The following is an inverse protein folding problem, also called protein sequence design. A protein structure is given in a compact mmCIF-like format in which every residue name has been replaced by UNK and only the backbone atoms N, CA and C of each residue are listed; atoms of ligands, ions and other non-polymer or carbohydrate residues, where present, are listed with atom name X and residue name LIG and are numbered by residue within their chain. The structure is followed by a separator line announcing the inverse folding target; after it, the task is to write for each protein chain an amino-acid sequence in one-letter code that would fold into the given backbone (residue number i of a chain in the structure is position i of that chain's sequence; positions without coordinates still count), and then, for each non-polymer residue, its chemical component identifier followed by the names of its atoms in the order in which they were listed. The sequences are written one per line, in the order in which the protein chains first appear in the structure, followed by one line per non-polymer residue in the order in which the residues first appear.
data_IF_051852615117
#
_entry.id   IF_051852615117
#
_cell.length_a   1.000
_cell.length_b   1.000
_cell.length_c   1.000
_cell.angle_alpha   90.00
_cell.angle_beta   90.00
_cell.angle_gamma   90.00
#
_symmetry.space_group_name_H-M   'P 1'
#
loop_
_entity.id
_entity.type
_entity.pdbx_description
1 polymer ?
#
# COMPACT_ATOMS: atom_id res chain seq x y z
N UNK A 1 -3.77 9.96 -19.05
CA UNK A 1 -3.68 10.42 -17.47
C UNK A 1 -4.37 8.88 -16.42
N UNK A 2 -3.18 8.86 -15.57
CA UNK A 2 -3.24 7.81 -14.61
C UNK A 2 -5.09 7.71 -13.98
N UNK A 3 -5.18 6.59 -13.66
CA UNK A 3 -6.53 6.42 -13.11
C UNK A 3 -7.09 7.11 -12.13
N UNK A 4 -6.32 6.77 -10.91
CA UNK A 4 -6.17 7.64 -9.45
C UNK A 4 -6.27 9.36 -10.23
N UNK A 5 -5.80 9.51 -10.81
CA UNK A 5 -6.37 11.19 -11.26
C UNK A 5 -7.04 11.22 -12.00
N UNK A 6 -7.45 10.42 -13.12
CA UNK A 6 -9.16 10.10 -13.31
C UNK A 6 -10.21 10.33 -12.48
N UNK A 7 -10.39 9.02 -11.87
CA UNK A 7 -11.24 8.71 -10.50
C UNK A 7 -11.58 10.26 -9.53
N UNK A 8 -10.70 10.85 -9.54
CA UNK A 8 -10.45 12.44 -8.85
C UNK A 8 -10.95 13.63 -9.50
N UNK A 9 -10.79 13.83 -10.45
CA UNK A 9 -11.57 14.43 -11.60
C UNK A 9 -12.87 14.69 -11.66
N UNK A 10 -13.50 13.62 -11.16
CA UNK A 10 -14.69 12.85 -11.72
C UNK A 10 -15.27 12.28 -10.40
N UNK A 11 -14.88 13.06 -9.39
CA UNK A 11 -15.32 12.91 -7.92
C UNK A 11 -15.48 11.24 -7.44
N UNK A 12 -15.12 10.08 -7.84
CA UNK A 12 -14.98 9.14 -7.64
C UNK A 12 -14.05 8.57 -7.05
N UNK A 13 -13.74 8.07 -5.74
CA UNK A 13 -13.37 7.31 -4.59
C UNK A 13 -12.13 6.38 -4.95
N UNK A 14 -11.48 6.19 -5.17
CA UNK A 14 -10.48 4.87 -5.31
C UNK A 14 -10.18 4.45 -4.17
N UNK A 15 -10.42 3.14 -3.83
CA UNK A 15 -10.25 2.27 -3.02
C UNK A 15 -9.30 1.54 -3.38
N UNK A 16 -7.86 1.31 -2.85
CA UNK A 16 -6.99 0.26 -3.09
C UNK A 16 -7.30 -1.17 -2.01
N UNK A 17 -7.22 -2.07 -2.98
CA UNK A 17 -7.07 -3.32 -2.59
C UNK A 17 -6.07 -3.82 -2.50
N UNK A 18 -5.46 -4.94 -1.72
CA UNK A 18 -4.45 -5.38 -1.21
C UNK A 18 -2.86 -4.20 -1.36
N UNK A 19 -2.91 -3.42 -0.97
CA UNK A 19 -2.49 -2.69 -0.42
C UNK A 19 -0.98 -3.00 -0.14
N UNK A 20 -0.95 -4.03 0.87
CA UNK A 20 0.00 -4.13 1.23
C UNK A 20 0.93 -5.49 0.67
N UNK A 21 0.58 -5.90 -0.11
CA UNK A 21 0.86 -6.33 -1.65
C UNK A 21 0.12 -7.64 -1.05
N UNK A 22 -0.93 -8.23 -0.66
CA UNK A 22 -1.35 -9.27 -0.23
C UNK A 22 -0.70 -10.78 0.08
N UNK A 23 0.29 -10.59 0.82
CA UNK A 23 1.39 -11.61 1.57
C UNK A 23 0.84 -12.69 1.07
N UNK A 24 -0.63 -12.80 2.28
CA UNK A 24 -0.93 -14.41 1.92
C UNK A 24 -1.47 -14.88 1.07
N UNK A 25 -1.65 -14.25 -0.26
CA UNK A 25 -2.13 -14.87 -1.77
C UNK A 25 -1.18 -15.88 -1.99
N UNK A 26 0.07 -16.08 -1.68
CA UNK A 26 1.30 -17.43 -2.06
C UNK A 26 1.03 -18.38 -1.32
N UNK A 27 0.32 -18.13 -0.38
CA UNK A 27 -0.48 -19.45 0.23
C UNK A 27 -1.70 -20.19 -0.26
N UNK A 28 -1.90 -20.14 -1.44
CA UNK A 28 -2.96 -20.25 -2.50
C UNK A 28 -2.80 -21.27 -3.04
N UNK A 29 -2.67 -22.42 -2.97
CA UNK A 29 -2.07 -23.81 -3.39
C UNK A 29 -2.68 -23.49 -5.15
N UNK A 30 -2.03 -24.23 -6.07
CA UNK A 30 -2.75 -24.58 -7.43
C UNK A 30 -2.73 -23.02 -8.45
N UNK A 31 -2.36 -21.64 -7.71
CA UNK A 31 -2.65 -20.46 -8.31
C UNK A 31 -0.95 -19.83 -8.95
N UNK A 32 -0.50 -19.10 -10.13
CA UNK A 32 0.21 -18.67 -10.41
C UNK A 32 -0.29 -17.30 -9.96
N UNK A 33 1.29 -16.19 -9.43
CA UNK A 33 0.65 -14.77 -8.22
C UNK A 33 2.10 -14.21 -8.85
N UNK A 34 2.00 -13.01 -9.39
CA UNK A 34 3.10 -12.44 -9.85
C UNK A 34 3.89 -11.82 -8.35
N UNK A 35 5.22 -11.43 -8.71
CA UNK A 35 5.82 -11.33 -7.52
C UNK A 35 5.89 -10.00 -7.17
N UNK A 36 5.55 -9.26 -6.16
CA UNK A 36 5.82 -8.46 -5.53
C UNK A 36 5.41 -7.81 -3.54
N UNK A 37 6.57 -7.67 -3.05
CA UNK A 37 6.44 -7.18 -1.93
C UNK A 37 6.72 -6.25 -1.10
N UNK A 38 5.54 -5.07 -1.68
CA UNK A 38 6.08 -3.75 -1.14
C UNK A 38 6.46 -3.25 0.17
N UNK A 39 6.15 -4.38 1.20
CA UNK A 39 6.78 -4.43 2.64
C UNK A 39 8.33 -4.45 2.69
N UNK A 40 9.01 -5.15 2.01
CA UNK A 40 9.93 -5.40 2.06
C UNK A 40 10.57 -4.50 1.13
N UNK A 41 10.30 -3.04 0.47
CA UNK A 41 10.93 -2.29 -0.59
C UNK A 41 12.15 -1.97 0.43
N UNK A 42 13.15 -1.31 -0.21
CA UNK A 42 14.14 -0.61 0.44
C UNK A 42 14.01 1.25 1.12
N UNK A 43 12.95 1.52 0.29
CA UNK A 43 12.58 2.63 0.68
C UNK A 43 11.94 2.87 1.65
N UNK A 44 10.41 1.98 1.55
CA UNK A 44 9.39 1.70 3.08
C UNK A 44 9.93 1.05 4.25
N UNK A 45 11.17 0.29 3.92
CA UNK A 45 12.55 -0.01 5.04
C UNK A 45 12.44 1.34 5.86
N UNK A 46 13.26 2.07 4.89
CA UNK A 46 13.80 2.93 5.96
C UNK A 46 13.05 4.12 6.23
N UNK A 47 11.81 4.24 5.83
CA UNK A 47 10.82 5.34 5.93
C UNK A 47 10.54 4.78 7.42
N UNK A 48 10.20 3.19 7.65
CA UNK A 48 9.77 2.57 8.58
C UNK A 48 10.44 2.80 9.90
N UNK A 49 11.84 3.02 9.76
CA UNK A 49 13.05 3.44 10.76
C UNK A 49 12.52 4.44 10.98
N UNK A 50 12.84 5.55 9.80
CA UNK A 50 13.04 7.14 10.36
C UNK A 50 11.26 7.14 11.35
N UNK A 51 10.31 7.11 10.76
CA UNK A 51 9.14 7.27 11.72
C UNK A 51 8.80 6.37 12.91
N UNK A 52 10.05 5.47 13.23
CA UNK A 52 9.36 4.22 14.11
C UNK A 52 8.31 3.58 13.52
N UNK A 53 7.63 3.12 12.45
CA UNK A 53 6.40 2.83 12.25
C UNK A 53 7.01 1.13 11.86
N UNK A 54 5.99 0.87 11.53
CA UNK A 54 5.72 -0.49 10.48
C UNK A 54 5.91 0.09 8.81
N UNK A 55 6.37 -1.20 7.93
CA UNK A 55 6.42 -0.86 6.72
C UNK A 55 5.06 -0.59 6.06
N UNK A 56 3.86 -1.62 6.75
CA UNK A 56 2.83 -1.35 6.33
C UNK A 56 1.88 -0.36 7.05
N UNK A 57 2.67 0.05 7.90
CA UNK A 57 1.96 1.88 8.30
C UNK A 57 1.95 3.08 7.06
N UNK A 58 3.81 2.30 7.40
CA UNK A 58 4.06 3.88 6.05
C UNK A 58 3.18 2.96 4.50
N UNK A 59 3.23 1.94 4.01
CA UNK A 59 2.18 2.24 2.87
C UNK A 59 1.08 2.64 2.91
N UNK A 60 0.22 2.36 3.76
CA UNK A 60 -1.25 3.05 4.19
C UNK A 60 -1.53 4.40 4.48
N UNK A 61 -0.03 5.06 4.87
CA UNK A 61 -0.20 6.24 5.02
C UNK A 61 0.09 7.09 3.36
N UNK A 62 0.98 6.31 3.11
CA UNK A 62 1.13 6.76 1.44
C UNK A 62 -0.37 6.73 0.26
N UNK A 63 -0.82 5.78 0.61
CA UNK A 63 -2.67 5.87 -0.05
C UNK A 63 -2.90 6.60 0.40
N UNK A 64 -3.24 6.94 2.20
CA UNK A 64 -4.37 7.76 2.64
C UNK A 64 -4.10 9.29 2.38
N UNK A 65 -2.21 9.56 2.45
CA UNK A 65 -2.15 11.03 2.08
C UNK A 65 -2.83 11.43 0.58
N UNK A 66 -2.72 10.71 -0.26
CA UNK A 66 -2.82 10.74 -1.55
C UNK A 66 -4.33 10.83 -1.71
N UNK A 67 -5.14 10.69 -1.08
CA UNK A 67 -6.88 11.06 -0.82
C UNK A 67 -7.62 9.28 -1.48
N UNK A 68 -6.74 8.41 -1.28
CA UNK A 68 -7.00 6.68 -1.22
C UNK A 68 -7.34 5.90 -0.64
N UNK A 69 -8.47 5.58 -0.49
CA UNK A 69 -9.00 4.82 0.74
C UNK A 69 -8.31 3.24 0.61
N UNK A 70 -8.02 3.17 1.81
CA UNK A 70 -7.67 1.39 1.84
C UNK A 70 -8.29 0.54 2.78
N UNK A 71 -8.39 -0.93 2.63
CA UNK A 71 -8.96 -2.03 3.49
C UNK A 71 -8.11 -2.87 3.73
N UNK A 72 -6.64 -2.69 4.65
CA UNK A 72 -5.95 -3.74 5.38
C UNK A 72 -6.49 -4.37 5.89
N UNK A 73 -6.59 -6.05 5.33
CA UNK A 73 -6.93 -7.37 5.91
C UNK A 73 -5.80 -7.71 7.26
N UNK A 74 -6.62 -8.01 8.59
CA UNK A 74 -5.71 -8.54 9.43
C UNK A 74 -6.52 -9.54 10.38
N UNK A 75 -6.22 -10.96 10.73
CA UNK A 75 -6.70 -11.52 12.09
C UNK A 75 -5.65 -11.35 13.08
N UNK A 76 -4.74 -10.58 13.10
CA UNK A 76 -3.63 -10.45 14.30
C UNK A 76 -4.34 -9.26 14.98
N UNK A 77 -4.60 -9.27 16.49
CA UNK A 77 -5.11 -7.93 17.28
C UNK A 77 -4.10 -6.71 16.75
N UNK A 78 -2.86 -7.07 17.41
CA UNK A 78 -2.14 -6.45 17.10
C UNK A 78 -1.86 -5.81 16.05
N UNK A 79 -1.99 -6.03 15.14
CA UNK A 79 -1.19 -5.66 13.33
C UNK A 79 -3.11 -4.82 12.93
N UNK A 80 -4.40 -5.63 13.85
CA UNK A 80 -5.48 -4.28 13.61
C UNK A 80 -5.25 -3.14 13.72
N UNK A 81 -4.61 -3.25 15.06
CA UNK A 81 -4.44 -1.58 15.96
C UNK A 81 -3.26 -0.68 15.04
N UNK A 82 -2.48 -1.66 14.89
CA UNK A 82 -1.39 -1.36 14.00
C UNK A 82 -1.60 0.10 13.17
N UNK A 83 -2.90 -0.93 12.42
CA UNK A 83 -2.63 -0.78 10.91
C UNK A 83 -3.93 0.45 11.17
N UNK A 84 -4.50 0.83 12.08
CA UNK A 84 -5.24 1.89 12.28
C UNK A 84 -4.70 3.36 12.87
N UNK A 85 -3.42 2.90 13.49
CA UNK A 85 -2.63 4.25 14.47
C UNK A 85 -1.42 4.62 12.71
N UNK A 86 -2.18 4.94 11.82
CA UNK A 86 -1.42 5.43 10.71
C UNK A 86 -1.74 7.00 10.80
N UNK A 87 -2.36 7.84 11.34
CA UNK A 87 -2.86 9.23 11.39
C UNK A 87 -1.78 10.16 11.87
N UNK A 88 -1.00 9.20 13.13
CA UNK A 88 -0.42 10.13 13.89
C UNK A 88 0.83 10.36 13.57
N UNK A 89 1.36 10.58 12.08
CA UNK A 89 2.86 10.89 11.68
C UNK A 89 2.27 11.31 10.55
N UNK A 90 2.91 12.07 9.69
CA UNK A 90 2.64 12.41 8.54
C UNK A 90 4.34 12.72 7.25
N UNK A 91 3.91 11.51 6.27
CA UNK A 91 4.96 11.52 5.20
C UNK A 91 5.39 13.10 4.75
N UNK A 92 6.30 13.61 4.42
CA UNK A 92 6.51 14.67 3.12
C UNK A 92 6.53 14.89 2.17
N UNK A 93 6.09 15.83 1.55
CA UNK A 93 5.83 15.86 0.30
C UNK A 93 7.29 15.67 -0.58
N UNK A 94 8.18 15.55 -0.24
CA UNK A 94 9.49 14.56 -0.99
C UNK A 94 9.46 13.17 -0.77
N UNK A 95 9.14 13.08 0.53
CA UNK A 95 9.17 10.95 0.86
C UNK A 95 7.65 10.55 0.01
N UNK A 96 6.44 11.20 -0.22
CA UNK A 96 5.71 11.07 -1.32
C UNK A 96 5.99 10.79 -2.40
N UNK A 97 6.75 11.85 -2.94
CA UNK A 97 7.19 12.34 -4.32
C UNK A 97 8.24 10.45 -5.13
N UNK A 98 8.87 9.96 -3.72
CA UNK A 98 9.92 9.23 -3.98
C UNK A 98 8.90 7.95 -3.68
N UNK A 99 8.03 7.88 -2.67
CA UNK A 99 7.09 6.65 -2.80
C UNK A 99 6.23 6.50 -4.14
N UNK A 100 5.78 7.59 -4.91
CA UNK A 100 5.63 7.80 -6.19
C UNK A 100 6.53 7.76 -7.46
N UNK A 101 7.20 7.54 -6.74
CA UNK A 101 8.40 6.96 -8.06
C UNK A 101 9.21 6.02 -7.98
N UNK A 102 8.28 4.57 -7.90
CA UNK A 102 8.55 3.29 -8.05
C UNK A 102 8.89 2.59 -9.38
N UNK A 103 9.60 2.23 -9.49
CA UNK A 103 10.74 1.64 -10.94
C UNK A 103 9.50 0.23 -11.14
N UNK A 104 9.23 -0.93 -10.17
CA UNK A 104 8.42 -1.74 -10.26
C UNK A 104 6.86 -1.38 -10.26
N UNK A 105 6.22 -1.46 -11.12
CA UNK A 105 4.57 -1.43 -11.00
C UNK A 105 4.09 -3.65 -11.80
N UNK A 106 3.78 -3.66 -10.56
CA UNK A 106 3.08 -5.30 -10.93
C UNK A 106 1.55 -5.33 -10.76
N UNK A 107 0.87 -5.94 -11.12
CA UNK A 107 -0.54 -6.58 -10.67
C UNK A 107 -0.53 -7.76 -10.24
N UNK A 108 -0.58 -7.83 -9.03
CA UNK A 108 -0.38 -8.93 -8.48
C UNK A 108 -1.81 -10.30 -8.25
N UNK A 109 -3.12 -9.23 -9.20
CA UNK A 109 -4.51 -10.20 -9.36
C UNK A 109 -4.45 -9.54 -10.77
N UNK A 110 -4.11 -11.16 -11.90
CA UNK A 110 -4.69 -11.14 -12.91
C UNK A 110 -5.99 -11.34 -13.27
N UNK A 111 -7.61 -11.03 -13.14
CA UNK A 111 -8.79 -11.42 -13.38
C UNK A 111 -8.46 -10.91 -14.35
N UNK A 112 -7.97 -11.58 -15.53
CA UNK A 112 -8.88 -11.77 -17.15
C UNK A 112 -9.91 -12.43 -17.00
N UNK A 113 -11.23 -11.84 -17.31
CA UNK A 113 -11.90 -12.33 -18.13
C UNK A 113 -11.86 -12.11 -19.36
#
# INVERSE_FOLDING_TARGET
MELHEFCKKNNITVTSFATLGSPGRTSIPNFYWPSGEPMKDPLVLQLAGKYKKSPAQILLRHMTQRGICVIPKSINPDRILENFNIFDFKLTEEEMKQLNSVKTRVRLFLFDV
#
